data_IF_513194095615
#
_entry.id   IF_513194095615
#
_cell.length_a   1.000
_cell.length_b   1.000
_cell.length_c   1.000
_cell.angle_alpha   90.00
_cell.angle_beta   90.00
_cell.angle_gamma   90.00
#
_symmetry.space_group_name_H-M   'P 1'
#
loop_
_entity.id
_entity.type
_entity.pdbx_description
1 polymer ?
#
# COMPACT_ATOMS: atom_id res chain seq x y z
N UNK A 1 -17.20 -25.98 -41.37
CA UNK A 1 -16.93 -25.85 -40.22
C UNK A 1 -15.53 -26.72 -39.57
N UNK A 2 -14.93 -25.53 -39.35
CA UNK A 2 -13.40 -25.07 -39.25
C UNK A 2 -13.36 -25.12 -37.77
N UNK A 3 -12.80 -25.47 -36.85
CA UNK A 3 -12.39 -25.81 -35.07
C UNK A 3 -11.87 -24.41 -35.16
N UNK A 4 -11.46 -23.56 -34.42
CA UNK A 4 -10.78 -22.40 -33.86
C UNK A 4 -9.51 -23.01 -33.08
N UNK A 5 -8.31 -23.07 -33.79
CA UNK A 5 -6.64 -23.62 -33.27
C UNK A 5 -6.28 -22.76 -31.75
N UNK A 6 -5.81 -23.97 -30.73
CA UNK A 6 -6.13 -23.63 -29.24
C UNK A 6 -4.58 -22.97 -29.06
N UNK A 7 -3.87 -21.86 -29.55
CA UNK A 7 -2.81 -21.25 -29.58
C UNK A 7 -3.00 -19.69 -29.15
N UNK A 8 -3.87 -19.32 -29.00
CA UNK A 8 -4.63 -18.22 -28.36
C UNK A 8 -4.36 -17.85 -26.82
N UNK A 9 -4.10 -18.96 -26.26
CA UNK A 9 -4.52 -19.19 -24.96
C UNK A 9 -3.13 -19.39 -24.23
N UNK A 10 -2.01 -19.56 -24.90
CA UNK A 10 -0.77 -19.47 -23.79
C UNK A 10 0.16 -17.91 -24.03
N UNK A 11 -0.06 -16.74 -24.75
CA UNK A 11 0.48 -15.35 -24.81
C UNK A 11 0.13 -14.97 -23.53
N UNK A 12 -1.27 -14.79 -23.35
CA UNK A 12 -1.89 -14.08 -21.71
C UNK A 12 -1.19 -14.58 -20.93
N UNK A 13 -1.39 -15.81 -20.49
CA UNK A 13 -0.91 -16.23 -19.14
C UNK A 13 0.93 -16.47 -19.07
N UNK A 14 1.32 -15.74 -20.22
CA UNK A 14 3.00 -15.80 -20.52
C UNK A 14 3.34 -14.56 -20.01
N UNK A 15 2.79 -12.77 -20.19
CA UNK A 15 2.99 -11.94 -20.15
C UNK A 15 3.23 -11.74 -18.87
N UNK A 16 1.89 -12.73 -18.36
CA UNK A 16 1.41 -12.04 -16.82
C UNK A 16 2.76 -12.55 -15.71
N UNK A 17 3.71 -13.21 -16.78
CA UNK A 17 4.56 -13.95 -15.65
C UNK A 17 6.14 -13.11 -16.03
N UNK A 18 6.21 -12.40 -16.69
CA UNK A 18 7.44 -11.91 -17.25
C UNK A 18 7.62 -10.27 -16.77
N UNK A 19 6.43 -9.35 -17.26
CA UNK A 19 6.07 -8.25 -17.16
C UNK A 19 5.67 -7.58 -15.55
N UNK A 20 6.12 -6.97 -14.23
CA UNK A 20 5.45 -6.96 -13.32
C UNK A 20 4.46 -5.51 -13.94
N UNK A 21 3.83 -5.96 -13.46
CA UNK A 21 2.08 -5.06 -14.20
C UNK A 21 2.63 -4.00 -12.67
N UNK A 22 2.21 -3.38 -12.21
CA UNK A 22 2.59 -2.58 -10.39
C UNK A 22 1.44 -1.43 -11.43
N UNK A 23 0.29 -2.10 -10.35
CA UNK A 23 -1.02 -0.87 -10.18
C UNK A 23 -0.45 0.57 -9.09
N UNK A 24 -0.76 1.11 -9.78
CA UNK A 24 -0.85 2.51 -8.57
C UNK A 24 -1.98 3.07 -7.91
N UNK A 25 -2.38 2.87 -7.08
CA UNK A 25 -3.83 3.29 -6.28
C UNK A 25 -3.63 4.64 -5.72
N UNK A 26 -4.44 5.75 -6.08
CA UNK A 26 -3.80 6.76 -5.29
C UNK A 26 -5.68 7.22 -4.34
N UNK A 27 -5.16 7.19 -3.29
CA UNK A 27 -6.35 7.28 -2.63
C UNK A 27 -6.26 9.02 -1.96
N UNK A 28 -6.61 9.72 -2.51
CA UNK A 28 -6.07 11.26 -3.12
C UNK A 28 -7.53 12.45 -2.50
N UNK A 29 -6.58 13.01 -1.25
CA UNK A 29 -7.03 14.55 -1.17
C UNK A 29 -6.46 15.56 -2.08
N UNK A 30 -7.57 16.47 -2.98
CA UNK A 30 -6.78 17.52 -3.88
C UNK A 30 -5.33 17.91 -4.11
N UNK A 31 -4.51 17.62 -3.34
CA UNK A 31 -3.39 18.35 -3.07
C UNK A 31 -1.99 18.16 -4.24
N UNK A 32 -1.89 16.96 -5.23
CA UNK A 32 -0.92 16.28 -5.95
C UNK A 32 -0.58 17.35 -6.82
N UNK A 33 -1.45 17.34 -7.98
CA UNK A 33 -1.73 17.99 -9.27
C UNK A 33 -0.91 19.47 -8.78
N UNK A 34 -0.30 19.97 -8.10
CA UNK A 34 0.99 21.57 -7.85
C UNK A 34 2.32 20.75 -7.72
N UNK A 35 2.55 19.98 -7.30
CA UNK A 35 3.72 19.02 -6.74
C UNK A 35 4.69 18.87 -8.15
N UNK A 36 4.09 18.27 -9.51
CA UNK A 36 4.91 17.80 -10.26
C UNK A 36 5.75 18.56 -11.30
N UNK A 37 5.17 19.99 -11.07
CA UNK A 37 6.19 21.24 -12.26
C UNK A 37 7.08 21.81 -11.87
N UNK A 38 7.15 22.00 -10.87
CA UNK A 38 8.83 22.71 -10.40
C UNK A 38 9.87 22.31 -9.46
N UNK A 39 10.76 21.25 -10.57
CA UNK A 39 11.71 20.47 -10.50
C UNK A 39 12.84 20.58 -11.23
N UNK A 40 13.91 22.15 -11.71
CA UNK A 40 14.96 21.66 -11.95
C UNK A 40 15.68 23.08 -11.67
N UNK A 41 16.66 23.39 -11.38
CA UNK A 41 17.40 24.21 -10.65
C UNK A 41 17.16 25.13 -9.63
N UNK A 42 17.51 25.36 -8.02
CA UNK A 42 17.61 25.86 -6.94
C UNK A 42 18.76 25.63 -6.15
N UNK A 43 19.32 26.90 -5.70
CA UNK A 43 20.25 26.66 -4.31
C UNK A 43 19.76 26.20 -3.36
N UNK A 44 20.60 25.81 -2.34
CA UNK A 44 20.73 25.05 -0.97
C UNK A 44 18.82 25.82 -0.41
N UNK A 45 18.64 26.71 -0.41
CA UNK A 45 17.60 27.69 -0.20
C UNK A 45 16.68 27.00 -0.49
N UNK A 46 16.14 26.57 -1.52
CA UNK A 46 15.45 26.04 -2.20
C UNK A 46 15.01 24.41 -2.05
N UNK A 47 16.03 23.86 -1.62
CA UNK A 47 16.50 22.53 -1.50
C UNK A 47 15.71 21.93 -0.05
N UNK A 48 15.49 23.35 1.20
CA UNK A 48 15.37 23.13 2.71
C UNK A 48 13.71 22.72 2.61
N UNK A 49 13.03 23.27 1.61
CA UNK A 49 11.44 23.60 1.55
C UNK A 49 10.75 22.15 0.99
N UNK A 50 12.06 21.44 0.19
CA UNK A 50 11.49 20.17 -0.53
C UNK A 50 11.84 19.36 0.60
N UNK A 51 12.74 19.25 1.05
CA UNK A 51 13.23 18.27 2.02
C UNK A 51 12.79 18.33 3.31
N UNK A 52 12.55 19.81 4.22
CA UNK A 52 10.66 19.36 4.89
C UNK A 52 9.68 18.91 4.78
N UNK A 53 9.33 19.01 3.07
CA UNK A 53 8.44 18.13 2.94
C UNK A 53 8.13 16.72 2.44
N UNK A 54 9.52 16.16 2.45
CA UNK A 54 10.14 14.84 2.05
C UNK A 54 10.37 13.91 3.27
N UNK A 55 10.05 15.05 4.63
CA UNK A 55 10.31 14.45 5.69
C UNK A 55 8.97 14.27 6.33
N UNK A 56 8.23 14.77 5.56
CA UNK A 56 6.63 14.90 6.07
C UNK A 56 5.97 13.59 5.13
N UNK A 57 6.53 12.26 4.38
CA UNK A 57 6.09 11.58 3.95
C UNK A 57 6.79 10.50 4.41
N UNK A 58 6.43 9.15 4.43
CA UNK A 58 6.51 7.88 5.06
C UNK A 58 6.39 6.73 4.52
N UNK A 59 7.65 5.38 3.85
CA UNK A 59 7.11 4.87 2.83
C UNK A 59 7.57 3.73 3.93
N UNK A 60 6.77 2.31 3.58
CA UNK A 60 6.32 1.06 3.78
C UNK A 60 6.64 -0.03 2.40
N UNK A 61 8.03 -0.45 2.67
CA UNK A 61 8.80 -1.32 1.42
C UNK A 61 7.81 -2.54 1.53
N UNK A 62 7.84 -3.25 0.69
CA UNK A 62 7.47 -4.65 -0.10
C UNK A 62 7.72 -5.45 1.16
N UNK A 63 9.21 -5.87 1.33
CA UNK A 63 9.84 -6.46 2.50
C UNK A 63 9.70 -5.78 3.97
N UNK A 64 9.19 -5.57 4.34
CA UNK A 64 9.50 -5.27 5.83
C UNK A 64 10.34 -5.66 6.50
N UNK A 65 11.02 -4.65 7.44
CA UNK A 65 12.31 -4.65 8.42
C UNK A 65 11.95 -4.12 9.37
N UNK A 66 12.51 -5.12 10.80
CA UNK A 66 12.46 -4.29 11.90
C UNK A 66 13.68 -4.29 12.36
N UNK A 67 13.76 -3.61 13.15
CA UNK A 67 15.01 -3.72 14.05
C UNK A 67 15.19 -3.81 15.55
N UNK A 68 16.15 -4.66 15.62
CA UNK A 68 16.01 -5.22 17.19
C UNK A 68 15.85 -4.80 18.21
N UNK A 69 15.45 -4.82 19.50
CA UNK A 69 14.72 -4.03 20.12
C UNK A 69 13.08 -4.30 20.81
N UNK A 70 12.21 -3.78 20.79
CA UNK A 70 11.38 -4.60 21.45
C UNK A 70 9.94 -4.01 20.41
N UNK A 71 8.55 -3.98 20.40
CA UNK A 71 7.48 -4.28 19.51
C UNK A 71 7.32 -2.15 19.88
N UNK A 72 7.52 -1.56 20.77
CA UNK A 72 6.97 -0.44 21.03
C UNK A 72 8.67 0.77 20.49
N UNK A 73 9.58 0.50 20.69
CA UNK A 73 10.83 1.13 20.17
C UNK A 73 11.15 0.79 18.82
N UNK A 74 10.12 -0.16 17.82
CA UNK A 74 9.84 -0.30 16.47
C UNK A 74 8.84 0.71 15.79
N UNK A 75 7.82 -0.03 16.44
CA UNK A 75 7.11 1.42 16.40
C UNK A 75 7.32 3.22 16.38
N UNK A 76 7.95 3.44 17.51
CA UNK A 76 8.51 4.54 17.97
C UNK A 76 9.69 4.92 17.50
N UNK A 77 10.16 4.30 16.59
CA UNK A 77 11.83 4.75 15.85
C UNK A 77 11.83 5.41 15.55
N UNK A 78 10.48 6.93 15.07
CA UNK A 78 10.63 7.77 14.46
C UNK A 78 10.99 8.98 15.83
N UNK A 79 10.62 8.99 16.98
CA UNK A 79 10.29 9.26 18.10
C UNK A 79 10.54 8.83 19.07
N UNK A 80 11.46 8.44 19.97
CA UNK A 80 11.68 8.02 21.12
C UNK A 80 10.98 8.73 22.19
N UNK A 81 10.70 9.32 21.88
CA UNK A 81 9.67 10.05 23.22
C UNK A 81 8.11 10.21 22.59
N UNK A 82 7.83 9.24 21.98
CA UNK A 82 6.63 9.60 20.96
C UNK A 82 5.52 8.74 22.58
N UNK A 83 3.84 9.45 22.54
CA UNK A 83 3.42 8.82 23.57
C UNK A 83 2.86 7.60 23.87
N UNK A 84 2.68 6.26 24.30
CA UNK A 84 2.66 4.79 24.32
C UNK A 84 1.06 5.00 23.55
N UNK A 85 0.09 5.81 24.13
CA UNK A 85 -1.35 6.17 23.19
C UNK A 85 -1.49 6.14 21.74
N UNK A 86 -0.40 6.97 21.22
CA UNK A 86 -0.45 7.14 19.49
C UNK A 86 0.85 5.77 19.57
N UNK A 87 1.54 5.18 19.78
CA UNK A 87 1.60 3.70 19.87
C UNK A 87 0.62 2.80 19.19
N UNK A 88 -0.17 2.79 20.88
CA UNK A 88 -1.04 1.78 20.28
C UNK A 88 -2.63 1.89 19.00
N UNK A 89 -2.52 3.24 18.99
CA UNK A 89 -3.43 3.64 17.93
C UNK A 89 -2.78 3.49 16.66
N UNK A 90 -1.26 3.58 16.32
CA UNK A 90 -0.66 3.54 14.96
C UNK A 90 -0.73 1.75 14.99
N UNK A 91 -0.69 0.81 15.84
CA UNK A 91 -1.08 -0.43 16.04
C UNK A 91 -1.73 -0.90 16.15
N UNK A 92 -3.16 -0.43 16.06
CA UNK A 92 -4.84 -0.85 15.97
C UNK A 92 -5.19 -0.31 14.58
N UNK A 93 -4.70 0.81 14.05
CA UNK A 93 -4.65 0.86 12.91
C UNK A 93 -4.51 -0.15 11.84
N UNK A 94 -3.02 -0.59 12.08
CA UNK A 94 -2.35 -1.52 11.58
C UNK A 94 -2.85 -3.06 11.34
N UNK A 95 -3.47 -3.21 12.35
CA UNK A 95 -4.46 -4.61 12.63
C UNK A 95 -3.51 -5.62 13.28
N UNK A 96 -2.55 -4.65 14.35
CA UNK A 96 -1.47 -5.23 15.04
C UNK A 96 -1.87 -5.64 16.87
N UNK A 97 -3.21 -5.31 16.89
CA UNK A 97 -3.54 -5.12 18.40
C UNK A 97 -3.86 -6.65 18.90
N UNK A 98 -4.28 -7.26 18.71
CA UNK A 98 -4.89 -8.75 18.81
C UNK A 98 -3.54 -9.55 18.98
N UNK A 99 -2.37 -9.88 17.86
CA UNK A 99 -0.98 -10.44 18.14
C UNK A 99 -0.47 -9.59 18.79
N UNK A 100 -0.22 -8.25 19.08
CA UNK A 100 0.45 -7.50 20.40
C UNK A 100 0.10 -8.12 21.41
N UNK A 101 -1.51 -8.07 22.09
CA UNK A 101 -1.99 -8.50 23.15
C UNK A 101 -1.82 -9.96 23.34
N UNK A 102 -1.36 -10.72 22.32
CA UNK A 102 -1.59 -12.12 22.74
C UNK A 102 0.26 -12.30 23.18
N UNK A 103 0.40 -11.81 23.26
CA UNK A 103 2.02 -11.72 23.68
C UNK A 103 2.04 -11.18 25.26
N UNK A 104 3.06 -12.04 26.01
CA UNK A 104 3.12 -11.93 27.28
C UNK A 104 3.37 -10.50 27.96
N UNK A 105 4.50 -9.95 27.21
CA UNK A 105 4.93 -9.02 27.52
C UNK A 105 4.61 -7.63 26.54
N UNK A 106 3.18 -7.89 25.42
CA UNK A 106 2.80 -6.72 24.77
C UNK A 106 3.33 -6.14 23.81
N UNK A 107 3.67 -4.25 24.22
CA UNK A 107 4.18 -3.68 23.28
C UNK A 107 5.84 -4.16 23.53
N UNK A 108 6.11 -4.20 25.27
CA UNK A 108 7.40 -4.54 25.62
C UNK A 108 7.59 -5.95 25.27
N UNK A 109 7.57 -6.85 24.13
CA UNK A 109 8.01 -7.89 23.50
C UNK A 109 9.14 -7.70 22.63
N UNK A 110 10.17 -8.58 22.79
CA UNK A 110 11.02 -8.33 21.88
C UNK A 110 11.26 -8.87 20.53
N UNK A 111 11.71 -8.01 19.85
CA UNK A 111 12.23 -8.45 18.48
C UNK A 111 13.21 -8.65 18.32
N UNK A 112 13.83 -9.45 17.25
CA UNK A 112 14.99 -9.76 16.88
C UNK A 112 15.17 -9.22 15.48
N UNK A 113 16.59 -9.15 15.27
CA UNK A 113 16.68 -7.80 13.87
C UNK A 113 16.14 -8.83 12.75
N UNK A 114 15.68 -7.96 11.85
CA UNK A 114 15.37 -8.40 10.84
C UNK A 114 13.84 -8.92 10.91
N UNK A 115 13.21 -8.93 12.76
CA UNK A 115 12.01 -9.90 12.49
C UNK A 115 12.17 -11.12 12.55
N UNK A 116 12.94 -12.06 12.68
CA UNK A 116 12.70 -13.23 12.43
C UNK A 116 11.94 -14.46 13.26
N UNK A 117 11.68 -13.27 14.79
CA UNK A 117 11.23 -13.94 15.43
C UNK A 117 9.13 -13.67 15.64
N UNK A 118 8.87 -13.16 14.38
CA UNK A 118 7.55 -12.85 13.98
C UNK A 118 7.07 -13.61 12.72
N UNK A 119 5.83 -13.40 12.76
CA UNK A 119 5.66 -14.17 11.24
C UNK A 119 5.82 -13.09 9.76
N UNK A 120 5.62 -13.11 8.73
CA UNK A 120 5.68 -12.28 7.72
C UNK A 120 4.73 -11.16 8.10
N UNK A 121 3.47 -11.61 8.19
CA UNK A 121 2.23 -10.69 7.84
C UNK A 121 2.28 -9.79 9.63
N UNK A 122 2.93 -10.55 10.62
CA UNK A 122 2.91 -9.51 11.81
C UNK A 122 4.33 -8.51 11.54
N UNK A 123 5.21 -8.83 10.90
CA UNK A 123 6.26 -8.22 10.42
C UNK A 123 5.75 -6.66 9.67
N UNK A 124 4.99 -7.08 8.80
CA UNK A 124 4.53 -6.27 7.94
C UNK A 124 3.57 -5.05 8.82
N UNK A 125 2.80 -5.64 9.16
CA UNK A 125 1.53 -4.90 10.09
C UNK A 125 2.30 -3.99 11.01
N UNK A 126 3.53 -4.40 11.73
CA UNK A 126 4.58 -3.50 12.32
C UNK A 126 5.14 -2.63 12.08
N UNK A 127 5.55 -2.87 10.76
CA UNK A 127 6.25 -1.55 9.83
C UNK A 127 4.84 -0.69 9.22
N UNK A 128 3.51 -1.32 8.94
CA UNK A 128 2.61 -0.11 8.50
C UNK A 128 2.50 0.62 10.07
N UNK A 129 2.30 0.03 11.28
CA UNK A 129 2.47 1.16 12.54
C UNK A 129 3.14 1.56 12.51
N UNK A 130 4.49 1.66 12.43
CA UNK A 130 5.94 2.16 12.63
C UNK A 130 5.62 3.63 11.18
N UNK A 131 4.96 3.39 10.47
CA UNK A 131 4.48 4.66 8.94
C UNK A 131 3.91 5.30 9.88
N UNK A 132 2.70 5.01 10.51
CA UNK A 132 1.06 5.72 10.60
C UNK A 132 1.63 5.89 12.14
N UNK A 133 2.09 5.78 12.91
CA UNK A 133 2.76 6.58 14.20
C UNK A 133 3.29 7.86 13.76
N UNK A 134 4.32 8.10 12.37
CA UNK A 134 4.54 9.80 12.36
C UNK A 134 3.65 10.73 11.85
N UNK A 135 2.57 10.06 11.56
CA UNK A 135 1.76 11.30 11.30
C UNK A 135 1.80 12.42 10.08
N UNK A 136 2.59 11.63 9.16
CA UNK A 136 2.87 11.73 8.02
C UNK A 136 1.96 12.68 6.64
N UNK A 137 2.20 13.39 6.12
CA UNK A 137 1.09 13.74 5.34
C UNK A 137 0.68 13.50 4.07
N UNK A 138 1.79 12.07 3.61
CA UNK A 138 1.99 11.21 2.92
C UNK A 138 2.47 10.09 3.08
N UNK A 139 1.85 9.16 2.49
CA UNK A 139 2.11 7.48 2.75
C UNK A 139 2.00 6.61 1.76
N UNK A 140 3.54 6.02 1.16
CA UNK A 140 3.38 5.39 0.22
C UNK A 140 3.77 3.99 0.84
N UNK A 141 2.55 3.26 0.40
CA UNK A 141 3.10 1.57 0.45
C UNK A 141 3.18 0.99 -1.03
N UNK A 142 4.28 0.36 -0.59
CA UNK A 142 5.16 -0.31 -1.76
C UNK A 142 4.24 -2.11 -1.57
N UNK A 143 3.55 -2.76 -2.42
CA UNK A 143 3.11 -3.96 -2.47
C UNK A 143 2.78 -4.36 -1.06
N UNK A 144 2.40 -3.41 0.28
CA UNK A 144 2.68 -3.70 1.57
C UNK A 144 1.63 -4.36 2.19
N UNK A 145 0.44 -4.94 1.13
CA UNK A 145 -0.61 -5.87 1.85
C UNK A 145 -0.56 -6.97 1.33
N UNK A 146 0.23 -7.31 0.41
CA UNK A 146 0.51 -8.60 -0.46
C UNK A 146 0.68 -9.86 0.99
N UNK A 147 1.50 -9.56 1.83
CA UNK A 147 1.83 -10.59 2.85
C UNK A 147 0.86 -10.88 3.84
N UNK A 148 -0.60 -10.05 3.42
CA UNK A 148 -1.75 -9.94 4.73
C UNK A 148 -2.42 -11.39 3.89
N UNK A 149 -3.59 -11.62 5.13
CA UNK A 149 -4.58 -12.38 4.70
C UNK A 149 -5.78 -11.05 4.19
N UNK A 150 -6.74 -12.19 3.38
CA UNK A 150 -7.72 -10.96 3.39
C UNK A 150 -8.68 -10.45 3.95
N UNK A 151 -9.20 -11.26 5.40
CA UNK A 151 -9.56 -10.13 6.11
C UNK A 151 -8.89 -9.48 6.78
N UNK A 152 -7.66 -9.21 6.87
CA UNK A 152 -6.79 -8.14 7.80
C UNK A 152 -6.77 -7.28 6.70
N UNK A 153 -6.61 -7.57 5.57
CA UNK A 153 -6.29 -6.51 4.15
C UNK A 153 -7.28 -5.63 4.53
N UNK A 154 -8.22 -6.22 3.92
CA UNK A 154 -9.77 -5.09 3.73
C UNK A 154 -9.80 -4.42 4.87
N UNK A 155 -9.91 -4.83 6.52
CA UNK A 155 -9.92 -4.01 7.86
C UNK A 155 -8.98 -3.13 7.81
N UNK A 156 -7.46 -3.54 7.49
CA UNK A 156 -6.69 -2.39 7.24
C UNK A 156 -6.83 -1.40 6.41
N UNK A 157 -7.44 -1.45 5.06
CA UNK A 157 -7.66 -0.56 4.18
C UNK A 157 -9.13 0.25 4.54
N UNK A 158 -10.06 0.01 5.52
CA UNK A 158 -11.21 0.83 5.41
C UNK A 158 -10.64 1.63 6.52
N UNK A 159 -9.48 0.61 8.14
CA UNK A 159 -8.90 1.89 8.87
C UNK A 159 -8.25 3.07 8.13
N UNK A 160 -7.13 2.95 7.15
CA UNK A 160 -6.83 3.77 6.45
C UNK A 160 -7.41 4.78 5.72
N UNK A 161 -8.42 4.05 5.01
CA UNK A 161 -9.61 5.08 4.23
C UNK A 161 -10.09 6.26 5.70
N UNK A 162 -10.35 5.87 6.90
CA UNK A 162 -11.32 6.12 8.19
C UNK A 162 -10.38 7.63 9.11
N UNK A 163 -9.28 7.09 8.73
CA UNK A 163 -7.81 7.39 9.64
C UNK A 163 -6.85 8.72 8.79
N UNK A 164 -6.82 8.28 7.56
CA UNK A 164 -6.22 8.82 6.81
C UNK A 164 -6.65 9.91 5.74
N UNK A 165 -7.77 10.55 6.34
CA UNK A 165 -8.87 11.61 5.56
C UNK A 165 -8.04 12.71 5.38
N UNK A 166 -7.77 13.48 4.15
CA UNK A 166 -7.16 14.73 4.01
C UNK A 166 -5.32 14.39 3.76
N UNK A 167 -5.23 13.08 4.05
CA UNK A 167 -3.54 12.55 3.64
C UNK A 167 -3.43 11.95 2.37
N UNK A 168 -2.33 12.34 1.91
CA UNK A 168 -2.43 11.75 0.34
C UNK A 168 -2.05 10.42 0.77
N UNK A 169 -2.51 9.41 0.14
CA UNK A 169 -1.75 7.77 0.41
C UNK A 169 -1.90 7.05 -0.87
N UNK A 170 -0.64 6.23 -1.37
CA UNK A 170 -0.32 5.85 -2.79
C UNK A 170 0.25 4.76 -2.24
N UNK A 171 -0.59 3.86 -3.11
CA UNK A 171 -0.53 2.13 -2.61
C UNK A 171 -0.21 1.36 -4.54
N UNK A 172 1.25 1.09 -4.33
CA UNK A 172 2.03 0.43 -5.20
C UNK A 172 1.31 -1.26 -4.85
N UNK A 173 0.42 -2.10 -5.90
CA UNK A 173 -0.40 -2.99 -5.48
C UNK A 173 -0.26 -4.13 -7.15
N UNK A 174 -0.92 -5.09 -6.53
CA UNK A 174 -0.68 -6.26 -7.80
C UNK A 174 -2.12 -6.70 -7.78
N UNK A 175 -3.09 -6.62 -6.33
CA UNK A 175 -4.06 -6.96 -6.64
C UNK A 175 -5.45 -5.54 -6.99
N UNK A 176 -6.14 -6.03 -7.84
CA UNK A 176 -7.30 -5.06 -8.09
C UNK A 176 -7.56 -4.79 -6.74
N UNK A 177 -8.35 -5.76 -5.98
CA UNK A 177 -9.13 -5.72 -4.66
C UNK A 177 -8.51 -4.57 -3.78
N UNK A 178 -7.36 -4.42 -3.99
CA UNK A 178 -6.37 -3.36 -2.83
C UNK A 178 -6.37 -1.90 -3.63
N UNK A 179 -6.72 -1.60 -4.71
CA UNK A 179 -6.51 0.04 -5.52
C UNK A 179 -8.45 0.25 -5.58
N UNK A 180 -8.73 -1.11 -6.17
CA UNK A 180 -10.75 -0.90 -6.35
C UNK A 180 -11.56 0.35 -6.10
N UNK A 181 -11.50 0.80 -5.01
CA UNK A 181 -11.74 2.34 -4.37
C UNK A 181 -10.69 3.39 -4.32
N UNK A 182 -10.11 3.99 -5.14
CA UNK A 182 -9.02 4.09 -5.03
C UNK A 182 -9.60 5.75 -5.85
N UNK A 183 -9.60 7.03 -5.50
CA UNK A 183 -9.70 7.97 -5.81
C UNK A 183 -9.39 7.83 -7.50
N UNK A 184 -8.02 7.54 -7.62
CA UNK A 184 -7.35 7.53 -8.93
C UNK A 184 -6.41 6.14 -8.89
N UNK A 185 -6.75 5.53 -9.91
CA UNK A 185 -5.73 4.02 -10.47
C UNK A 185 -4.91 4.66 -10.87
N UNK A 186 -3.48 4.42 -11.56
CA UNK A 186 -2.47 4.54 -12.65
C UNK A 186 -2.03 3.14 -13.03
N UNK A 187 -2.15 2.30 -14.01
CA UNK A 187 -1.68 1.50 -14.69
C UNK A 187 -0.48 1.67 -15.11
N UNK A 188 0.46 0.54 -14.73
CA UNK A 188 2.03 0.85 -15.49
C UNK A 188 1.84 -0.39 -16.31
N UNK A 189 2.71 -0.27 -17.79
CA UNK A 189 2.77 -1.61 -18.51
C UNK A 189 4.39 -1.60 -19.42
N UNK A 190 5.05 -2.51 -19.01
CA UNK A 190 6.82 -1.79 -19.14
C UNK A 190 7.42 -0.67 -19.20
N UNK A 191 7.24 -0.08 -17.47
CA UNK A 191 7.20 1.03 -17.00
C UNK A 191 6.53 2.63 -17.79
N UNK A 192 5.88 2.18 -18.72
CA UNK A 192 4.63 3.36 -19.37
C UNK A 192 3.35 3.30 -18.67
N UNK A 193 2.75 4.69 -18.47
CA UNK A 193 1.62 5.18 -17.97
C UNK A 193 0.61 4.17 -19.07
N UNK A 194 0.05 3.09 -19.45
CA UNK A 194 -1.20 3.02 -19.83
C UNK A 194 -2.80 3.26 -20.45
N UNK A 195 -2.79 3.08 -18.55
CA UNK A 195 -4.30 4.02 -18.32
C UNK A 195 -4.23 4.83 -17.19
N UNK A 196 -5.22 5.46 -16.99
CA UNK A 196 -5.26 6.22 -15.55
C UNK A 196 -6.93 6.76 -15.48
N UNK A 197 -7.56 6.52 -13.78
CA UNK A 197 -8.56 6.78 -14.00
C UNK A 197 -9.33 6.23 -12.61
N UNK A 198 -10.48 6.23 -12.84
CA UNK A 198 -11.19 5.01 -11.16
C UNK A 198 -11.22 4.07 -12.35
N UNK A 199 -12.04 2.92 -11.23
CA UNK A 199 -11.96 1.73 -11.53
C UNK A 199 -12.96 1.38 -13.08
N UNK A 200 -14.10 2.02 -12.93
CA UNK A 200 -15.07 2.02 -13.74
C UNK A 200 -14.85 2.76 -15.17
N UNK A 201 -13.71 3.86 -14.77
CA UNK A 201 -13.22 4.55 -16.07
C UNK A 201 -12.21 3.48 -16.99
N UNK A 202 -11.46 2.90 -16.44
CA UNK A 202 -10.97 2.05 -16.54
C UNK A 202 -10.95 0.58 -16.87
N UNK A 203 -11.99 -0.03 -16.71
CA UNK A 203 -12.69 -1.16 -17.14
C UNK A 203 -13.03 -0.61 -18.32
N UNK A 204 -13.76 0.77 -19.04
CA UNK A 204 -13.95 0.64 -19.97
C UNK A 204 -12.75 1.09 -21.13
N UNK A 205 -11.86 1.65 -20.43
CA UNK A 205 -11.12 2.49 -21.37
C UNK A 205 -9.50 1.83 -21.43
N UNK A 206 -8.99 1.01 -20.97
CA UNK A 206 -7.89 0.30 -20.81
C UNK A 206 -8.32 -1.23 -20.44
N UNK A 207 -7.57 -1.77 -21.43
CA UNK A 207 -7.68 -3.27 -21.87
C UNK A 207 -6.58 -4.06 -20.70
N UNK A 208 -5.54 -3.53 -20.82
CA UNK A 208 -4.85 -4.29 -19.55
C UNK A 208 -5.38 -4.51 -18.37
N UNK A 209 -5.58 -3.15 -17.88
CA UNK A 209 -6.62 -2.99 -16.56
C UNK A 209 -7.67 -4.45 -16.57
N UNK A 210 -8.61 -4.10 -17.76
CA UNK A 210 -9.37 -5.26 -17.73
C UNK A 210 -9.19 -6.55 -17.86
N UNK A 211 -8.38 -6.91 -18.34
CA UNK A 211 -7.74 -8.32 -18.45
C UNK A 211 -6.96 -8.81 -16.99
N UNK A 212 -6.23 -7.76 -15.93
CA UNK A 212 -6.31 -8.30 -14.56
C UNK A 212 -7.60 -7.96 -14.14
N UNK A 213 -8.29 -7.26 -13.99
CA UNK A 213 -9.75 -7.63 -13.48
C UNK A 213 -10.52 -8.43 -13.23
N UNK A 214 -10.43 -9.18 -14.64
CA UNK A 214 -11.52 -10.20 -14.88
C UNK A 214 -10.42 -11.49 -14.50
N UNK A 215 -9.26 -11.23 -14.26
CA UNK A 215 -8.40 -12.71 -14.48
C UNK A 215 -8.58 -12.70 -12.02
N UNK A 216 -9.04 -11.47 -11.92
CA UNK A 216 -8.29 -11.59 -10.20
C UNK A 216 -9.89 -11.61 -9.73
N UNK A 217 -10.93 -10.39 -10.07
CA UNK A 217 -12.27 -10.41 -9.80
C UNK A 217 -13.55 -11.41 -9.57
N UNK A 218 -14.40 -11.54 -8.80
CA UNK A 218 -15.57 -12.54 -9.44
C UNK A 218 -16.53 -11.70 -9.55
N UNK A 219 -17.95 -12.02 -10.98
CA UNK A 219 -18.69 -11.37 -11.44
C UNK A 219 -19.63 -10.59 -10.51
N UNK A 220 -19.13 -10.79 -9.13
CA UNK A 220 -20.36 -9.86 -8.32
C UNK A 220 -19.02 -8.49 -8.04
N UNK A 221 -17.87 -8.70 -7.95
CA UNK A 221 -17.34 -7.70 -7.77
C UNK A 221 -16.81 -6.64 -8.99
N UNK A 222 -17.01 -7.27 -10.14
CA UNK A 222 -16.92 -6.51 -11.16
C UNK A 222 -18.17 -5.40 -11.59
N UNK A 223 -19.08 -6.06 -10.91
CA UNK A 223 -20.29 -5.51 -11.41
C UNK A 223 -20.73 -4.27 -9.65
N UNK A 224 -19.67 -4.24 -8.73
CA UNK A 224 -19.67 -2.93 -8.54
C UNK A 224 -20.43 -3.68 -6.91
N UNK A 225 -20.61 -4.69 -6.83
CA UNK A 225 -21.19 -5.75 -5.37
C UNK A 225 -19.73 -5.50 -4.55
N UNK A 226 -19.92 -4.99 -3.20
CA UNK A 226 -18.89 -5.06 -2.21
C UNK A 226 -18.95 -6.80 -1.94
N UNK A 227 -17.73 -7.10 -1.81
CA UNK A 227 -17.45 -8.83 -1.63
C UNK A 227 -17.66 -9.18 -0.03
N UNK A 228 -18.57 -9.61 0.43
CA UNK A 228 -19.21 -9.86 1.81
C UNK A 228 -18.31 -10.75 2.60
#
# INVERSE_FOLDING_TARGET
MVAPSPERRSSASRALSAAGSQMVGFVSSTSFTRWAATSARGSMMEIMPIMRKLMMMTYVPQKAFLFSGTIESNVAYADEGMPVDRIREAVDIAQASEFVASKEEGLGTRVSQGGSNVSGGQRQRLAIARALATEARAYLFDDSFSALDYKTDAALRQELHTRLGGKTVVIVAQRISTVLHADRIVVLDDGRIVGQGTHEELMETCEEYREIAMSQLSEAELNGGDAA
#
